data_IF_465303823616
#
_entry.id   IF_465303823616
#
_cell.length_a   1.000
_cell.length_b   1.000
_cell.length_c   1.000
_cell.angle_alpha   90.00
_cell.angle_beta   90.00
_cell.angle_gamma   90.00
#
_symmetry.space_group_name_H-M   'P 1'
#
loop_
_entity.id
_entity.type
_entity.pdbx_description
1 polymer ?
#
# COMPACT_ATOMS: atom_id res chain seq x y z
N UNK A 1 -42.81 -30.90 -16.36
CA UNK A 1 -41.62 -30.12 -16.66
C UNK A 1 -41.96 -29.18 -15.44
N UNK A 2 -40.43 -29.44 -14.73
CA UNK A 2 -39.95 -28.49 -13.73
C UNK A 2 -39.74 -27.08 -13.92
N UNK A 3 -40.20 -26.31 -13.46
CA UNK A 3 -40.30 -24.67 -13.52
C UNK A 3 -38.72 -24.07 -13.30
N UNK A 4 -38.14 -23.48 -13.79
CA UNK A 4 -36.62 -22.85 -13.07
C UNK A 4 -36.91 -21.63 -12.72
N UNK A 5 -36.70 -21.36 -11.53
CA UNK A 5 -36.62 -20.42 -10.72
C UNK A 5 -35.69 -19.03 -11.15
N UNK A 6 -36.05 -18.15 -11.73
CA UNK A 6 -35.49 -17.04 -11.56
C UNK A 6 -35.49 -16.10 -11.01
N UNK A 7 -34.04 -15.72 -10.63
CA UNK A 7 -33.88 -14.66 -10.19
C UNK A 7 -33.72 -13.12 -11.08
N UNK A 8 -34.31 -11.92 -10.86
CA UNK A 8 -33.95 -10.69 -11.17
C UNK A 8 -32.85 -10.31 -10.20
N UNK A 9 -31.49 -9.84 -10.69
CA UNK A 9 -30.47 -9.10 -9.86
C UNK A 9 -29.87 -8.18 -10.80
N UNK A 10 -29.64 -7.11 -9.71
CA UNK A 10 -28.40 -5.87 -10.73
C UNK A 10 -27.53 -5.81 -9.19
N UNK A 11 -26.03 -5.74 -9.97
CA UNK A 11 -24.77 -5.00 -9.39
C UNK A 11 -24.79 -4.36 -8.78
N UNK A 12 -24.80 -3.98 -6.79
CA UNK A 12 -24.70 -2.67 -6.57
C UNK A 12 -22.92 -2.73 -6.17
N UNK A 13 -22.58 -1.53 -6.49
CA UNK A 13 -21.57 -1.15 -5.32
C UNK A 13 -21.72 -1.01 -4.42
N UNK A 14 -20.98 -1.29 -3.38
CA UNK A 14 -21.23 -1.13 -1.93
C UNK A 14 -20.16 -0.78 -1.48
N UNK A 15 -18.88 -1.07 -1.93
CA UNK A 15 -17.46 -0.56 -1.52
C UNK A 15 -16.43 -0.37 -2.72
N UNK A 16 -15.72 0.91 -3.17
CA UNK A 16 -15.29 1.34 -3.86
C UNK A 16 -13.66 2.11 -3.32
N UNK A 17 -12.46 1.99 -3.43
CA UNK A 17 -11.35 2.25 -3.01
C UNK A 17 -10.55 2.70 -4.79
N UNK A 18 -10.44 3.78 -4.85
CA UNK A 18 -10.06 4.57 -5.81
C UNK A 18 -8.83 4.49 -6.34
N UNK A 19 -8.04 4.76 -7.25
CA UNK A 19 -6.71 4.82 -7.75
C UNK A 19 -5.92 6.21 -6.76
N UNK A 20 -4.93 6.24 -6.55
CA UNK A 20 -4.50 7.09 -5.78
C UNK A 20 -2.81 7.38 -6.20
N UNK A 21 -2.15 8.33 -6.58
CA UNK A 21 -1.37 9.04 -6.63
C UNK A 21 -0.61 9.92 -5.42
N UNK A 22 0.26 10.16 -4.92
CA UNK A 22 1.03 11.02 -4.45
C UNK A 22 2.50 11.40 -5.25
N UNK A 23 2.39 12.62 -5.55
CA UNK A 23 3.57 13.27 -6.91
C UNK A 23 4.65 12.78 -6.34
N UNK A 24 5.66 12.05 -7.15
CA UNK A 24 6.75 11.30 -6.80
C UNK A 24 8.26 12.67 -6.66
N UNK A 25 7.62 13.28 -6.84
CA UNK A 25 8.50 14.71 -7.39
C UNK A 25 8.08 15.70 -6.24
N UNK A 26 7.57 15.49 -5.53
CA UNK A 26 7.37 16.25 -4.05
C UNK A 26 8.42 15.72 -3.13
N UNK A 27 8.60 17.07 -2.31
CA UNK A 27 9.47 16.72 -1.85
C UNK A 27 9.72 15.70 -0.22
N UNK A 28 8.46 15.62 -0.12
CA UNK A 28 7.95 14.11 1.32
C UNK A 28 8.62 13.18 0.42
N UNK A 29 8.31 12.91 -0.90
CA UNK A 29 8.22 11.31 -1.39
C UNK A 29 9.83 11.21 -1.03
N UNK A 30 10.65 12.38 -2.20
CA UNK A 30 11.83 12.28 -2.41
C UNK A 30 12.73 12.05 -1.45
N UNK A 31 12.74 12.76 0.16
CA UNK A 31 12.88 12.90 1.49
C UNK A 31 12.67 11.58 1.96
N UNK A 32 12.11 10.43 1.89
CA UNK A 32 11.51 9.87 2.34
C UNK A 32 11.97 8.73 1.91
N UNK A 33 12.12 8.47 0.11
CA UNK A 33 13.10 7.86 -0.44
C UNK A 33 14.65 7.32 -0.10
N UNK A 34 15.28 8.62 0.18
CA UNK A 34 16.66 8.88 0.33
C UNK A 34 16.45 8.37 1.72
N UNK A 35 15.48 8.30 2.90
CA UNK A 35 16.10 7.83 3.94
C UNK A 35 15.83 6.59 4.54
N UNK A 36 15.09 5.80 3.11
CA UNK A 36 14.74 4.46 3.25
C UNK A 36 16.00 3.93 2.18
N UNK A 37 16.86 4.47 1.46
CA UNK A 37 17.94 3.68 0.55
C UNK A 37 16.94 3.34 -0.62
N UNK A 38 16.06 3.90 -1.16
CA UNK A 38 14.95 3.45 -1.88
C UNK A 38 15.38 4.32 -3.35
N UNK A 39 15.67 4.72 -4.46
CA UNK A 39 15.97 5.03 -5.73
C UNK A 39 14.91 5.63 -6.49
N UNK A 40 14.05 4.44 -6.89
CA UNK A 40 12.15 4.56 -7.01
C UNK A 40 10.79 4.42 -6.51
N UNK A 41 9.90 4.82 -7.18
CA UNK A 41 9.01 4.68 -6.62
C UNK A 41 8.21 3.62 -7.89
N UNK A 42 7.48 2.69 -7.00
CA UNK A 42 6.51 1.89 -8.58
C UNK A 42 5.10 2.17 -8.22
N UNK A 43 4.22 1.78 -9.08
CA UNK A 43 2.99 1.67 -8.62
C UNK A 43 2.74 0.17 -8.79
N UNK A 44 1.59 0.17 -7.32
CA UNK A 44 1.34 -1.33 -6.86
C UNK A 44 -0.02 -1.21 -7.47
N UNK A 45 -0.13 -2.62 -8.36
CA UNK A 45 -1.87 -3.06 -8.74
C UNK A 45 -2.73 -3.83 -8.24
N UNK A 46 -2.81 -3.36 -6.69
CA UNK A 46 -3.87 -4.12 -5.75
C UNK A 46 -4.14 -2.21 -5.01
N UNK A 47 -5.45 -3.08 -3.95
CA UNK A 47 -6.00 -1.41 -3.25
C UNK A 47 -5.29 -1.74 -2.01
N UNK A 48 -5.30 -0.09 -1.13
CA UNK A 48 -4.83 -0.09 0.25
C UNK A 48 -5.65 0.67 0.80
N UNK A 49 -5.25 1.54 1.64
CA UNK A 49 -5.93 2.35 2.61
C UNK A 49 -6.02 3.96 2.15
N UNK A 50 -5.00 3.82 1.48
CA UNK A 50 -4.11 5.08 1.16
C UNK A 50 -5.21 6.65 0.73
N UNK A 51 -5.91 5.69 -0.81
CA UNK A 51 -7.53 6.61 -1.52
C UNK A 51 -8.06 6.89 -0.57
N UNK A 52 -8.22 6.33 0.79
CA UNK A 52 -9.53 6.69 1.84
C UNK A 52 -8.43 7.58 2.86
N UNK A 53 -7.47 7.75 3.05
CA UNK A 53 -6.53 8.39 3.63
C UNK A 53 -6.21 9.42 3.12
N UNK A 54 -6.46 9.70 1.70
CA UNK A 54 -5.91 10.91 1.03
C UNK A 54 -6.73 11.91 0.93
N UNK A 55 -7.89 12.29 1.58
CA UNK A 55 -8.89 13.22 1.87
C UNK A 55 -8.08 14.02 3.51
N UNK A 56 -7.29 13.48 3.77
CA UNK A 56 -6.06 14.15 4.96
C UNK A 56 -5.12 15.10 4.50
N UNK A 57 -5.44 15.38 3.51
CA UNK A 57 -4.52 16.28 2.93
C UNK A 57 -2.93 16.33 3.14
N UNK A 58 -2.37 15.09 3.59
CA UNK A 58 -0.97 14.85 3.48
C UNK A 58 -0.37 14.01 2.57
N UNK A 59 0.85 14.05 2.16
CA UNK A 59 1.44 12.95 1.53
C UNK A 59 1.54 11.23 1.46
N UNK A 60 0.60 10.32 0.63
CA UNK A 60 1.21 9.47 1.03
C UNK A 60 1.89 8.86 0.47
N UNK A 61 2.92 7.74 1.44
CA UNK A 61 3.88 6.66 0.60
C UNK A 61 3.25 4.91 0.89
N UNK A 62 2.84 4.03 0.47
CA UNK A 62 3.19 2.64 0.48
C UNK A 62 4.38 2.06 0.74
N UNK A 63 4.85 1.94 1.66
CA UNK A 63 5.99 1.05 1.74
C UNK A 63 6.00 0.41 3.04
N UNK A 64 6.84 -1.36 2.76
CA UNK A 64 7.07 -1.70 4.21
C UNK A 64 8.06 -3.03 3.44
N UNK A 65 9.07 -3.98 4.42
CA UNK A 65 9.63 -4.85 4.02
C UNK A 65 8.74 -6.08 3.53
N UNK A 66 10.03 -7.17 3.30
CA UNK A 66 9.28 -8.29 2.92
C UNK A 66 8.93 -8.15 1.49
N UNK A 67 7.98 -9.93 0.75
CA UNK A 67 7.63 -10.08 -0.59
C UNK A 67 6.29 -10.36 -0.44
N UNK A 68 5.76 -8.62 -1.48
CA UNK A 68 4.47 -8.59 -1.47
C UNK A 68 3.68 -9.96 -2.39
N UNK A 69 3.91 -10.91 -2.76
CA UNK A 69 3.92 -11.88 -3.58
C UNK A 69 3.55 -13.01 -2.80
N UNK A 70 3.83 -13.39 -0.97
CA UNK A 70 3.54 -14.00 -0.39
C UNK A 70 2.30 -13.50 0.40
N UNK A 71 2.04 -12.19 0.31
CA UNK A 71 0.44 -12.35 0.95
C UNK A 71 -0.71 -13.11 0.35
N UNK A 72 -1.35 -13.26 1.31
CA UNK A 72 -2.40 -14.14 1.17
C UNK A 72 -2.40 -15.21 0.63
N UNK A 73 -0.75 -16.14 0.81
CA UNK A 73 -0.63 -17.45 0.89
C UNK A 73 -0.49 -18.49 2.05
N UNK A 74 -0.85 -19.63 2.05
CA UNK A 74 -1.48 -20.59 3.02
C UNK A 74 -0.01 -20.08 3.84
N UNK A 75 1.67 -20.45 3.07
CA UNK A 75 2.92 -20.27 3.86
C UNK A 75 3.31 -18.40 4.23
N UNK A 76 2.41 -17.75 4.21
CA UNK A 76 2.77 -16.03 4.03
C UNK A 76 3.76 -16.47 5.21
N UNK A 77 5.40 -15.76 5.06
CA UNK A 77 6.09 -15.36 5.75
C UNK A 77 7.11 -14.42 5.35
N UNK A 78 7.68 -13.81 6.34
CA UNK A 78 8.91 -12.80 6.15
C UNK A 78 10.23 -13.21 6.61
N UNK A 79 11.20 -13.19 6.28
CA UNK A 79 12.71 -13.40 6.49
C UNK A 79 13.33 -12.37 7.92
N UNK A 80 13.48 -12.72 8.89
CA UNK A 80 13.59 -12.45 10.11
C UNK A 80 14.72 -10.77 9.82
N UNK A 81 15.67 -10.96 8.84
CA UNK A 81 16.49 -9.90 8.46
C UNK A 81 15.59 -8.77 7.44
N UNK A 82 14.92 -9.04 6.82
CA UNK A 82 14.25 -8.05 6.10
C UNK A 82 12.71 -7.16 7.36
N UNK A 83 12.66 -8.29 8.46
CA UNK A 83 12.18 -7.66 9.19
C UNK A 83 12.63 -6.52 10.16
N UNK A 84 13.94 -6.95 10.61
CA UNK A 84 15.13 -6.32 11.09
C UNK A 84 15.30 -4.78 10.22
N UNK A 85 15.69 -5.46 9.12
CA UNK A 85 15.59 -4.33 8.16
C UNK A 85 14.86 -2.92 7.97
N UNK A 86 13.41 -3.57 8.38
CA UNK A 86 12.20 -2.40 7.83
C UNK A 86 11.97 -1.75 9.35
N UNK A 87 12.43 -2.78 10.40
CA UNK A 87 12.35 -1.67 11.52
C UNK A 87 13.43 -0.59 11.46
N UNK A 88 14.45 -0.95 11.27
CA UNK A 88 15.51 0.32 11.10
C UNK A 88 15.04 1.22 10.16
N UNK A 89 14.78 1.03 9.00
CA UNK A 89 13.97 1.75 7.87
C UNK A 89 12.88 2.87 8.58
N UNK A 90 12.18 2.11 9.32
CA UNK A 90 11.12 2.98 9.89
C UNK A 90 11.80 3.88 10.74
N UNK A 91 12.51 3.66 11.58
CA UNK A 91 13.24 4.85 12.92
C UNK A 91 14.32 5.64 11.60
N UNK A 92 15.08 5.75 10.65
CA UNK A 92 15.68 6.38 9.49
C UNK A 92 14.25 7.03 9.50
N UNK A 93 13.62 6.73 8.96
CA UNK A 93 12.18 8.00 8.16
C UNK A 93 11.55 8.72 9.09
N UNK A 94 11.42 8.20 10.77
CA UNK A 94 10.72 9.29 11.89
C UNK A 94 11.57 10.32 11.59
N UNK A 95 13.17 9.87 12.09
CA UNK A 95 14.17 9.93 12.41
C UNK A 95 13.89 11.67 11.93
N UNK A 96 14.02 11.12 10.25
CA UNK A 96 14.64 12.17 9.16
C UNK A 96 13.31 13.28 8.90
N UNK A 97 12.43 12.83 9.40
CA UNK A 97 10.99 14.40 9.70
C UNK A 97 10.89 14.64 11.35
N UNK A 98 11.46 14.67 11.94
CA UNK A 98 11.45 14.86 13.28
C UNK A 98 12.45 15.88 13.25
N UNK A 99 13.25 15.97 12.48
CA UNK A 99 14.42 17.43 12.91
C UNK A 99 14.67 18.48 11.44
#
# INVERSE_FOLDING_TARGET
MASVLRFETSPAVERFAGAMETDPECPFVQTFCSAVDVDLTNPIPFTTDAPHLAPLGAPIVIYGPGNPKLCHQTDEFIEITDLQAGADYFKKAIFTFLT
#
